data_IF_811706055991
#
_entry.id   IF_811706055991
#
_cell.length_a   1.000
_cell.length_b   1.000
_cell.length_c   1.000
_cell.angle_alpha   90.00
_cell.angle_beta   90.00
_cell.angle_gamma   90.00
#
_symmetry.space_group_name_H-M   'P 1'
#
loop_
_entity.id
_entity.type
_entity.pdbx_description
1 polymer ?
#
# COMPACT_ATOMS: atom_id res chain seq x y z
N UNK A 1 -29.92 48.23 55.12
CA UNK A 1 -28.71 48.05 54.54
C UNK A 1 -27.62 46.75 54.62
N UNK A 2 -27.70 45.72 54.38
CA UNK A 2 -27.49 44.66 54.56
C UNK A 2 -27.32 43.56 53.15
N UNK A 3 -27.10 44.43 52.11
CA UNK A 3 -27.22 43.39 50.51
C UNK A 3 -26.35 43.97 49.73
N UNK A 4 -24.98 43.87 49.55
CA UNK A 4 -24.14 44.27 48.57
C UNK A 4 -22.84 44.04 48.59
N UNK A 5 -22.85 42.52 48.98
CA UNK A 5 -21.51 41.69 49.00
C UNK A 5 -21.87 40.54 48.64
N UNK A 6 -22.02 40.00 47.87
CA UNK A 6 -22.55 38.66 47.53
C UNK A 6 -22.33 38.25 46.04
N UNK A 7 -21.31 39.18 45.73
CA UNK A 7 -21.23 39.36 43.96
C UNK A 7 -20.05 39.41 43.24
N UNK A 8 -18.93 38.84 44.34
CA UNK A 8 -17.80 38.98 43.54
C UNK A 8 -16.99 37.28 44.02
N UNK A 9 -17.67 36.97 44.36
CA UNK A 9 -16.71 35.15 44.80
C UNK A 9 -16.73 34.33 43.40
N UNK A 10 -17.17 34.48 42.17
CA UNK A 10 -17.77 33.29 41.18
C UNK A 10 -16.88 33.49 39.99
N UNK A 11 -15.46 34.09 40.00
CA UNK A 11 -14.70 34.37 39.15
C UNK A 11 -12.95 33.67 39.19
N UNK A 12 -13.05 33.18 40.03
CA UNK A 12 -11.62 32.52 39.87
C UNK A 12 -11.98 30.90 40.41
N UNK A 13 -12.35 29.95 39.82
CA UNK A 13 -12.37 29.09 39.24
C UNK A 13 -10.76 28.94 38.32
N UNK A 14 -9.97 27.94 38.62
CA UNK A 14 -8.30 27.73 38.20
C UNK A 14 -9.06 27.53 36.92
N UNK A 15 -8.33 27.24 36.03
CA UNK A 15 -8.14 26.40 34.47
C UNK A 15 -7.60 25.48 35.42
N UNK A 16 -8.12 24.78 35.34
CA UNK A 16 -7.04 23.57 35.73
C UNK A 16 -6.99 22.40 34.83
N UNK A 17 -6.02 21.88 34.35
CA UNK A 17 -5.67 20.36 33.83
C UNK A 17 -4.70 20.94 32.16
N UNK A 18 -4.60 22.20 31.94
CA UNK A 18 -3.23 21.97 30.90
C UNK A 18 -2.17 22.42 31.58
N UNK A 19 -1.67 22.55 32.55
CA UNK A 19 -0.48 23.38 32.79
C UNK A 19 0.15 22.09 33.12
N UNK A 20 -0.24 20.83 33.24
CA UNK A 20 -0.02 19.72 33.55
C UNK A 20 0.45 18.78 32.26
N UNK A 21 -0.16 19.34 31.18
CA UNK A 21 0.23 18.47 29.86
C UNK A 21 1.37 18.65 29.19
N UNK A 22 1.70 20.04 29.51
CA UNK A 22 2.88 20.32 28.63
C UNK A 22 4.11 19.75 29.37
N UNK A 23 4.19 19.80 30.84
CA UNK A 23 4.95 18.93 31.69
C UNK A 23 5.15 17.51 31.15
N UNK A 24 3.84 16.93 31.12
CA UNK A 24 3.81 15.52 30.90
C UNK A 24 4.46 15.22 29.39
N UNK A 25 4.15 15.73 28.30
CA UNK A 25 4.57 16.03 26.74
C UNK A 25 5.76 15.68 26.86
N UNK A 26 6.84 16.96 27.66
CA UNK A 26 8.13 17.22 27.56
C UNK A 26 8.81 16.05 28.42
N UNK A 27 8.16 15.79 29.60
CA UNK A 27 9.08 14.30 29.90
C UNK A 27 8.69 13.23 29.45
N UNK A 28 7.55 12.89 28.47
CA UNK A 28 7.19 11.71 27.26
C UNK A 28 7.79 11.73 26.64
N UNK A 29 8.15 12.71 25.85
CA UNK A 29 8.61 13.13 24.18
C UNK A 29 9.61 14.09 24.11
N UNK A 30 10.93 14.20 25.28
CA UNK A 30 11.73 15.26 25.18
C UNK A 30 12.02 16.16 23.70
N UNK A 31 12.12 14.75 22.79
CA UNK A 31 12.99 15.11 21.40
C UNK A 31 11.71 15.39 20.77
N UNK A 32 10.66 15.27 21.16
CA UNK A 32 9.36 15.14 20.46
C UNK A 32 8.89 16.31 19.65
N UNK A 33 8.16 16.45 17.89
CA UNK A 33 7.83 17.51 17.60
C UNK A 33 5.78 17.57 18.00
N UNK A 34 5.26 18.09 18.70
CA UNK A 34 3.98 18.16 19.23
C UNK A 34 3.35 19.38 19.28
N UNK A 35 2.20 18.88 18.36
CA UNK A 35 1.15 20.48 18.33
C UNK A 35 -0.09 19.85 18.70
N UNK A 36 -0.96 20.65 19.55
CA UNK A 36 -2.13 20.36 19.82
C UNK A 36 -2.74 21.36 19.84
N UNK A 37 -3.87 21.53 18.82
CA UNK A 37 -5.18 22.61 18.70
C UNK A 37 -6.53 21.98 19.31
N UNK A 38 -6.80 23.13 19.89
CA UNK A 38 -8.47 22.71 19.66
C UNK A 38 -9.24 23.15 18.42
N UNK A 39 -10.59 22.58 18.53
CA UNK A 39 -11.67 22.96 17.41
C UNK A 39 -11.52 24.58 16.76
N UNK A 40 -11.37 25.30 17.84
CA UNK A 40 -11.09 26.54 16.84
C UNK A 40 -9.84 27.24 16.19
N UNK A 41 -8.68 26.24 16.67
CA UNK A 41 -7.27 26.70 16.23
C UNK A 41 -6.71 26.80 17.06
N UNK A 42 -7.43 27.56 18.48
CA UNK A 42 -6.07 27.65 19.54
C UNK A 42 -4.81 26.57 20.20
N UNK A 43 -3.79 27.12 19.90
CA UNK A 43 -2.93 25.86 20.51
C UNK A 43 -2.91 25.78 21.92
N UNK A 44 -2.94 24.79 22.44
CA UNK A 44 -3.02 23.94 23.34
C UNK A 44 -1.61 23.60 24.01
N UNK A 45 -0.71 22.80 23.41
CA UNK A 45 0.58 22.35 23.08
C UNK A 45 1.24 22.44 22.07
N UNK A 46 2.67 23.24 22.44
CA UNK A 46 3.45 23.12 21.18
C UNK A 46 4.83 23.25 21.76
N UNK A 47 5.36 21.97 20.61
CA UNK A 47 6.93 21.79 21.32
C UNK A 47 7.40 21.51 19.89
N UNK A 48 8.44 21.79 19.91
CA UNK A 48 9.94 22.24 18.78
C UNK A 48 9.33 22.05 17.77
N UNK A 49 7.91 22.87 17.17
CA UNK A 49 7.00 23.21 16.27
C UNK A 49 7.85 23.60 14.65
N UNK A 50 9.09 24.04 15.35
CA UNK A 50 9.47 24.74 14.27
C UNK A 50 10.96 23.92 13.62
N UNK A 51 11.56 22.70 14.62
CA UNK A 51 12.15 21.97 14.05
C UNK A 51 11.94 20.87 12.88
N UNK A 52 12.81 21.12 12.15
CA UNK A 52 12.91 19.82 10.85
C UNK A 52 13.09 18.36 11.31
N UNK A 53 12.35 17.82 10.46
CA UNK A 53 11.97 16.29 11.60
C UNK A 53 11.98 15.71 10.13
N UNK A 54 12.21 14.21 9.87
CA UNK A 54 12.05 13.00 9.03
C UNK A 54 10.57 12.83 9.25
N UNK A 55 9.58 12.98 8.22
CA UNK A 55 8.60 12.62 8.61
C UNK A 55 7.82 10.85 8.13
N UNK A 56 9.01 10.27 7.72
CA UNK A 56 8.48 9.01 7.41
C UNK A 56 7.02 8.72 7.03
N UNK A 57 6.23 7.78 7.41
CA UNK A 57 4.85 7.64 6.77
C UNK A 57 4.22 8.79 6.82
N UNK A 58 4.05 9.60 7.82
CA UNK A 58 3.13 10.89 8.27
C UNK A 58 2.87 11.20 6.26
N UNK A 59 4.11 11.43 5.66
CA UNK A 59 4.29 12.14 4.39
C UNK A 59 3.14 11.47 3.78
N UNK A 60 2.29 10.24 4.00
CA UNK A 60 0.90 9.54 2.98
C UNK A 60 0.03 10.45 3.58
N UNK A 61 -0.23 11.46 4.60
CA UNK A 61 -1.02 12.88 4.89
C UNK A 61 -1.02 13.14 3.64
N UNK A 62 -0.29 13.93 3.21
CA UNK A 62 0.16 15.07 2.46
C UNK A 62 0.30 14.03 0.87
N UNK A 63 0.49 12.69 0.49
CA UNK A 63 0.12 12.15 -0.34
C UNK A 63 -1.48 12.44 -0.84
N UNK A 64 -2.09 11.32 0.17
CA UNK A 64 -3.32 11.11 0.35
C UNK A 64 -3.98 12.40 -0.13
N UNK A 65 -3.59 13.96 0.29
CA UNK A 65 -4.48 15.03 0.37
C UNK A 65 -3.96 15.77 -1.31
N UNK A 66 -3.38 15.57 -1.73
CA UNK A 66 -2.94 15.49 -3.03
C UNK A 66 -3.14 14.86 -3.73
N UNK A 67 -3.62 13.61 -3.69
CA UNK A 67 -4.44 13.19 -4.35
C UNK A 67 -5.56 13.03 -4.76
N UNK A 68 -6.78 13.32 -4.01
CA UNK A 68 -7.72 13.93 -3.77
C UNK A 68 -8.14 15.04 -4.59
N UNK A 69 -7.09 16.19 -3.69
CA UNK A 69 -7.30 17.74 -4.35
C UNK A 69 -6.88 17.40 -6.33
N UNK A 70 -6.11 17.01 -6.46
CA UNK A 70 -5.85 16.44 -7.95
C UNK A 70 -6.57 15.47 -8.81
N UNK A 71 -6.94 14.48 -8.48
CA UNK A 71 -8.07 13.25 -8.96
C UNK A 71 -9.15 13.63 -8.42
N UNK A 72 -9.37 14.03 -7.50
CA UNK A 72 -10.89 14.44 -7.12
C UNK A 72 -11.40 12.86 -6.43
N UNK A 73 -12.55 12.69 -5.77
CA UNK A 73 -12.74 11.59 -4.54
C UNK A 73 -13.33 10.75 -5.85
N UNK A 74 -14.27 10.92 -6.56
CA UNK A 74 -14.57 10.04 -8.20
C UNK A 74 -13.50 9.17 -8.73
N UNK A 75 -12.21 9.54 -8.51
CA UNK A 75 -11.19 9.17 -9.67
C UNK A 75 -11.36 7.42 -9.11
N UNK A 76 -11.48 6.88 -10.32
CA UNK A 76 -10.80 5.20 -10.60
C UNK A 76 -9.71 4.82 -10.84
N UNK A 77 -8.64 3.92 -10.69
CA UNK A 77 -7.58 3.57 -10.78
C UNK A 77 -8.26 2.46 -11.85
N UNK A 78 -7.88 1.89 -12.90
CA UNK A 78 -7.63 0.97 -13.79
C UNK A 78 -7.25 -0.09 -14.30
N UNK A 79 -7.28 -0.70 -14.31
CA UNK A 79 -6.92 -2.50 -14.81
C UNK A 79 -7.02 -2.72 -15.55
N UNK A 80 -6.97 -3.02 -17.39
CA UNK A 80 -7.94 -3.14 -18.39
C UNK A 80 -7.30 -4.60 -18.99
N UNK A 81 -7.91 -5.34 -19.12
CA UNK A 81 -7.97 -6.59 -19.85
C UNK A 81 -8.39 -6.54 -21.42
N UNK A 82 -7.79 -7.28 -21.75
CA UNK A 82 -8.20 -7.23 -24.10
C UNK A 82 -8.53 -8.71 -23.91
N UNK A 83 -8.53 -9.40 -24.77
CA UNK A 83 -8.78 -11.05 -25.20
C UNK A 83 -8.96 -10.51 -27.07
N UNK A 84 -7.91 -10.96 -27.92
CA UNK A 84 -8.01 -10.75 -29.03
C UNK A 84 -8.34 -12.23 -29.28
N UNK A 85 -8.56 -12.25 -31.04
CA UNK A 85 -9.04 -13.25 -32.12
C UNK A 85 -8.41 -15.09 -31.74
N UNK A 86 -7.10 -14.44 -31.21
CA UNK A 86 -6.30 -15.51 -30.47
C UNK A 86 -6.07 -16.31 -29.34
N UNK A 87 -7.00 -15.39 -28.88
CA UNK A 87 -6.89 -15.61 -27.08
C UNK A 87 -6.23 -15.22 -26.41
N UNK A 88 -5.29 -14.52 -26.65
CA UNK A 88 -4.63 -13.87 -26.25
C UNK A 88 -4.76 -12.76 -25.35
N UNK A 89 -4.40 -12.95 -23.93
CA UNK A 89 -4.99 -11.78 -22.76
C UNK A 89 -3.99 -10.87 -22.49
N UNK A 90 -4.69 -9.39 -23.16
CA UNK A 90 -3.14 -8.03 -22.77
C UNK A 90 -4.18 -7.99 -21.60
N UNK A 91 -2.86 -7.58 -20.59
CA UNK A 91 -3.56 -6.99 -19.49
C UNK A 91 -2.56 -5.50 -19.08
N UNK A 92 -3.11 -4.57 -19.18
CA UNK A 92 -2.89 -3.02 -18.57
C UNK A 92 -2.78 -2.57 -17.68
N UNK A 93 -1.82 -2.04 -17.04
CA UNK A 93 -2.08 -1.60 -15.59
C UNK A 93 -2.10 0.26 -16.04
N UNK A 94 -2.99 0.51 -14.90
CA UNK A 94 -3.17 1.90 -14.93
C UNK A 94 -2.79 2.43 -13.65
N UNK A 95 -1.49 2.13 -12.99
CA UNK A 95 -1.29 2.52 -11.47
C UNK A 95 -2.19 2.39 -10.30
N UNK A 96 -3.22 1.28 -10.29
CA UNK A 96 -3.69 0.70 -9.30
C UNK A 96 -2.82 0.81 -7.90
N UNK A 97 -3.05 1.29 -7.50
CA UNK A 97 -1.79 1.02 -5.79
C UNK A 97 -2.74 -0.61 -5.10
N UNK A 98 -3.53 -0.59 -5.23
CA UNK A 98 -4.52 -1.12 -4.47
C UNK A 98 -4.70 -2.95 -4.93
N UNK A 99 -4.44 -3.02 -6.50
CA UNK A 99 -3.96 -4.69 -6.95
C UNK A 99 -3.78 -5.41 -6.28
N UNK A 100 -4.59 -6.01 -5.51
CA UNK A 100 -3.98 -7.30 -4.56
C UNK A 100 -4.81 -8.42 -4.29
N UNK A 101 -4.38 -9.47 -3.83
CA UNK A 101 -5.63 -10.65 -4.15
C UNK A 101 -6.85 -11.05 -4.26
N UNK A 102 -7.13 -10.01 -2.87
CA UNK A 102 -8.47 -9.85 -2.53
C UNK A 102 -9.42 -9.06 -3.80
N UNK A 103 -8.37 -8.25 -4.61
CA UNK A 103 -9.15 -8.02 -5.75
C UNK A 103 -9.13 -8.46 -6.75
N UNK A 104 -7.80 -9.64 -6.76
CA UNK A 104 -8.04 -10.12 -7.95
C UNK A 104 -8.62 -11.77 -8.57
N UNK A 105 -9.19 -11.98 -7.00
CA UNK A 105 -10.06 -13.09 -7.10
C UNK A 105 -11.45 -12.57 -7.84
N UNK A 106 -11.95 -11.98 -7.28
CA UNK A 106 -13.54 -11.63 -7.98
C UNK A 106 -13.40 -11.04 -9.34
N UNK A 107 -12.26 -10.25 -9.64
CA UNK A 107 -11.99 -10.05 -11.00
C UNK A 107 -11.87 -11.16 -11.98
N UNK A 108 -10.67 -12.20 -11.65
CA UNK A 108 -10.67 -13.25 -12.31
C UNK A 108 -11.67 -13.79 -12.42
N UNK A 109 -12.85 -14.36 -11.90
CA UNK A 109 -14.28 -14.61 -11.94
C UNK A 109 -15.42 -14.01 -12.33
N UNK A 110 -15.39 -12.81 -12.83
CA UNK A 110 -15.64 -12.27 -13.55
C UNK A 110 -15.06 -12.45 -15.30
N UNK A 111 -13.70 -12.00 -15.18
CA UNK A 111 -12.96 -12.48 -16.62
C UNK A 111 -13.49 -13.48 -16.88
N UNK A 112 -13.15 -15.05 -15.98
CA UNK A 112 -13.63 -16.24 -16.72
C UNK A 112 -14.84 -16.13 -17.39
N UNK A 113 -16.22 -15.17 -16.60
CA UNK A 113 -17.83 -15.51 -17.18
C UNK A 113 -17.47 -14.45 -18.42
N UNK A 114 -17.06 -14.02 -18.52
CA UNK A 114 -16.64 -13.11 -19.53
C UNK A 114 -16.58 -13.65 -21.09
N UNK A 115 -15.25 -14.31 -20.98
CA UNK A 115 -14.30 -15.07 -21.77
C UNK A 115 -14.50 -16.57 -21.83
N UNK A 116 -15.32 -17.21 -21.20
CA UNK A 116 -15.45 -18.39 -20.91
C UNK A 116 -14.40 -19.45 -20.88
N UNK A 117 -14.77 -20.57 -20.77
CA UNK A 117 -13.71 -21.77 -20.45
C UNK A 117 -12.61 -21.88 -21.74
N UNK A 118 -13.14 -21.92 -22.79
CA UNK A 118 -11.81 -21.93 -23.65
C UNK A 118 -10.36 -21.63 -23.23
N UNK A 119 -9.65 -22.34 -23.06
CA UNK A 119 -8.25 -21.79 -22.87
C UNK A 119 -7.62 -20.33 -23.49
N UNK A 120 -7.05 -19.55 -22.94
CA UNK A 120 -6.43 -18.76 -23.17
C UNK A 120 -4.65 -18.54 -23.67
N UNK A 121 -4.16 -18.30 -24.61
CA UNK A 121 -3.48 -18.59 -25.25
C UNK A 121 -1.76 -18.22 -24.80
N UNK A 122 -2.04 -17.32 -24.16
CA UNK A 122 -0.82 -16.40 -23.17
C UNK A 122 -1.57 -15.03 -22.32
N UNK A 123 -0.16 -14.53 -21.87
CA UNK A 123 -0.81 -13.49 -21.46
C UNK A 123 0.29 -12.67 -21.71
N UNK A 124 -0.23 -11.28 -21.61
CA UNK A 124 0.91 -9.85 -22.19
C UNK A 124 0.30 -8.68 -20.80
N UNK A 125 1.40 -8.43 -20.75
CA UNK A 125 1.41 -7.26 -19.88
C UNK A 125 2.13 -6.23 -20.28
N UNK A 126 1.61 -4.88 -19.66
CA UNK A 126 1.98 -3.70 -19.84
C UNK A 126 1.50 -2.90 -18.61
N UNK A 127 2.84 -1.97 -18.65
CA UNK A 127 2.79 -1.06 -17.50
C UNK A 127 3.50 0.04 -17.76
N UNK A 128 3.46 0.40 -19.34
CA UNK A 128 3.79 1.74 -19.88
C UNK A 128 3.10 3.00 -19.46
N UNK A 129 2.20 2.91 -18.71
CA UNK A 129 1.08 3.74 -18.34
C UNK A 129 2.49 4.60 -17.24
N UNK A 130 3.37 4.23 -16.95
CA UNK A 130 4.50 5.16 -15.98
C UNK A 130 5.72 5.12 -16.78
N UNK A 131 6.48 6.15 -16.80
CA UNK A 131 7.59 6.34 -17.46
C UNK A 131 8.53 4.87 -17.03
N UNK A 132 9.15 4.48 -17.84
CA UNK A 132 10.14 3.23 -17.25
C UNK A 132 11.37 3.74 -16.54
N UNK A 133 11.88 4.66 -16.85
CA UNK A 133 12.60 5.62 -15.75
C UNK A 133 12.30 6.34 -14.21
N UNK A 134 10.98 6.29 -14.16
CA UNK A 134 10.45 6.60 -12.59
C UNK A 134 11.34 5.72 -11.58
N UNK A 135 11.76 7.37 -10.88
CA UNK A 135 12.62 7.12 -9.53
C UNK A 135 11.88 7.85 -8.57
N UNK A 136 11.43 7.09 -7.54
CA UNK A 136 11.20 7.55 -6.43
C UNK A 136 11.93 7.81 -5.18
N UNK A 137 12.21 9.07 -4.95
CA UNK A 137 13.31 9.53 -3.75
C UNK A 137 13.01 8.83 -2.56
N UNK A 138 14.33 8.41 -2.16
CA UNK A 138 14.43 7.68 -0.55
C UNK A 138 14.28 5.98 -1.15
N UNK A 139 13.84 5.56 -2.73
CA UNK A 139 13.59 3.93 -2.48
C UNK A 139 15.27 3.51 -2.80
N UNK A 140 15.96 2.67 -1.99
CA UNK A 140 16.97 1.96 -2.24
C UNK A 140 16.89 0.45 -2.73
N UNK A 141 17.72 0.10 -2.86
CA UNK A 141 17.55 -1.72 -3.85
C UNK A 141 18.16 -2.54 -2.48
N UNK A 142 16.95 -2.73 -1.61
CA UNK A 142 17.55 -3.97 -0.46
C UNK A 142 16.13 -4.66 -0.44
N UNK A 143 16.11 -5.99 0.07
CA UNK A 143 14.87 -7.03 0.15
C UNK A 143 13.75 -6.73 1.05
N UNK A 144 13.70 -5.08 1.72
CA UNK A 144 12.82 -4.62 2.14
C UNK A 144 11.26 -4.51 1.38
N UNK A 145 10.31 -5.04 1.73
CA UNK A 145 8.97 -4.59 0.96
C UNK A 145 8.79 -3.19 1.19
N UNK A 146 9.09 -2.19 1.35
CA UNK A 146 8.74 -0.86 1.13
C UNK A 146 10.04 0.03 0.64
N UNK A 147 10.55 -1.15 -0.13
CA UNK A 147 11.60 -0.67 -1.28
C UNK A 147 11.01 -1.59 -2.61
N UNK A 148 9.80 -2.08 -2.59
CA UNK A 148 9.65 -3.01 -3.85
C UNK A 148 9.49 -1.70 -5.06
N UNK A 149 9.79 -2.30 -5.90
CA UNK A 149 9.49 -1.18 -7.44
C UNK A 149 8.13 -0.69 -7.94
N UNK A 150 8.04 0.48 -8.09
CA UNK A 150 6.92 1.38 -8.32
C UNK A 150 6.87 1.18 -10.39
N UNK A 151 5.24 0.36 -10.63
CA UNK A 151 4.31 0.02 -11.48
C UNK A 151 3.33 0.19 -11.62
N UNK A 152 3.24 0.50 -13.04
CA UNK A 152 1.80 0.56 -13.45
C UNK A 152 0.95 -0.56 -13.27
N UNK A 153 1.78 -1.61 -13.22
CA UNK A 153 1.48 -3.08 -12.87
C UNK A 153 1.75 -3.18 -11.70
N UNK A 154 1.36 -3.57 -10.80
CA UNK A 154 2.03 -3.99 -9.35
C UNK A 154 0.71 -4.39 -8.80
N UNK A 155 0.88 -5.91 -8.78
CA UNK A 155 0.32 -7.03 -7.62
C UNK A 155 0.90 -7.11 -6.22
N UNK A 156 -0.06 -7.45 -5.43
CA UNK A 156 0.54 -7.18 -4.12
C UNK A 156 1.79 -6.17 -3.37
N UNK A 157 1.64 -5.07 -4.22
CA UNK A 157 2.87 -3.85 -3.65
C UNK A 157 4.00 -4.35 -4.53
N UNK A 158 4.60 -5.61 -5.36
CA UNK A 158 5.20 -6.00 -5.99
C UNK A 158 6.16 -6.59 -4.85
N UNK A 159 5.18 -7.27 -3.58
CA UNK A 159 5.64 -8.20 -2.47
C UNK A 159 5.69 -9.66 -2.84
N UNK A 160 6.33 -10.38 -2.28
CA UNK A 160 6.04 -11.64 -1.78
C UNK A 160 6.15 -11.56 -0.14
N UNK A 161 4.76 -12.30 0.31
CA UNK A 161 4.89 -12.36 1.41
C UNK A 161 4.82 -14.49 1.78
N UNK A 162 5.86 -14.84 2.56
CA UNK A 162 5.89 -16.23 2.46
C UNK A 162 6.41 -16.90 3.84
N UNK A 163 6.60 -18.20 3.51
CA UNK A 163 7.25 -18.65 4.65
C UNK A 163 7.97 -20.30 4.23
N UNK A 164 9.06 -20.02 4.15
CA UNK A 164 10.40 -20.87 4.26
C UNK A 164 10.53 -21.65 5.33
N UNK A 165 10.44 -23.09 4.94
CA UNK A 165 11.29 -24.02 6.02
C UNK A 165 11.93 -25.21 4.96
N UNK A 166 13.11 -24.94 5.08
CA UNK A 166 13.78 -25.69 4.35
C UNK A 166 14.22 -25.15 3.03
N UNK A 167 13.64 -26.15 1.55
CA UNK A 167 13.68 -26.08 0.83
C UNK A 167 12.05 -25.88 0.31
N UNK A 168 11.28 -25.93 1.23
CA UNK A 168 10.00 -25.45 0.98
C UNK A 168 9.75 -24.12 1.32
N UNK A 169 8.77 -23.68 0.70
CA UNK A 169 8.44 -22.02 0.56
C UNK A 169 6.62 -22.43 0.08
N UNK A 170 6.02 -21.82 0.88
CA UNK A 170 4.52 -21.43 0.85
C UNK A 170 4.01 -20.06 0.90
N UNK A 171 2.89 -19.44 0.60
CA UNK A 171 2.51 -18.22 1.03
C UNK A 171 2.23 -18.15 2.00
N UNK A 172 2.39 -17.06 3.16
CA UNK A 172 2.12 -16.26 4.11
C UNK A 172 0.31 -15.83 4.50
N UNK A 173 -0.24 -16.26 3.56
CA UNK A 173 -1.48 -15.58 3.10
C UNK A 173 -2.22 -16.06 2.05
N UNK A 174 -3.26 -17.02 3.42
CA UNK A 174 -3.99 -18.23 2.25
C UNK A 174 -4.89 -17.73 1.39
N UNK A 175 -5.50 -16.55 0.96
CA UNK A 175 -5.71 -15.75 -0.46
C UNK A 175 -4.71 -15.78 -1.54
N UNK A 176 -4.15 -15.93 -1.28
CA UNK A 176 -2.49 -15.30 -2.24
C UNK A 176 -1.84 -16.99 -2.76
N UNK A 177 -2.13 -17.03 -4.34
CA UNK A 177 -1.32 -18.46 -4.56
C UNK A 177 0.01 -18.26 -4.52
N UNK A 178 0.69 -18.80 -3.89
CA UNK A 178 2.18 -19.04 -4.58
C UNK A 178 2.48 -19.48 -5.78
N UNK A 179 3.54 -18.84 -6.35
CA UNK A 179 3.90 -18.65 -8.12
C UNK A 179 5.32 -19.68 -7.77
N UNK A 180 6.03 -20.17 -8.86
CA UNK A 180 7.05 -20.46 -9.49
C UNK A 180 8.01 -19.33 -9.66
N UNK A 181 7.79 -18.53 -9.67
CA UNK A 181 8.72 -17.06 -9.69
C UNK A 181 9.10 -16.39 -8.19
N UNK A 182 7.78 -16.83 -7.27
CA UNK A 182 7.76 -16.15 -5.75
C UNK A 182 8.39 -17.03 -5.32
N UNK A 183 8.13 -18.43 -5.37
CA UNK A 183 9.21 -19.83 -4.71
C UNK A 183 10.51 -18.89 -4.72
N UNK A 184 10.96 -18.71 -5.73
CA UNK A 184 12.51 -19.23 -6.33
C UNK A 184 13.28 -17.46 -5.83
N UNK A 185 12.08 -16.40 -5.69
CA UNK A 185 12.71 -15.08 -4.77
C UNK A 185 12.77 -15.56 -3.68
N UNK A 186 11.79 -15.94 -2.85
CA UNK A 186 11.85 -15.94 -1.73
C UNK A 186 12.92 -16.82 -1.20
N UNK A 187 13.30 -17.86 -1.82
CA UNK A 187 14.30 -18.60 -1.63
C UNK A 187 15.74 -18.41 -1.78
N UNK A 188 15.89 -16.91 -2.78
CA UNK A 188 16.75 -16.48 -2.96
C UNK A 188 17.49 -15.46 -1.88
N UNK A 189 16.25 -15.01 -1.51
CA UNK A 189 16.19 -13.70 -0.49
C UNK A 189 15.87 -13.57 0.73
N UNK A 190 14.52 -13.79 1.12
CA UNK A 190 13.48 -14.42 2.01
C UNK A 190 14.47 -14.93 3.12
N UNK A 191 13.92 -15.02 4.44
CA UNK A 191 14.19 -15.31 5.33
C UNK A 191 13.95 -16.93 5.88
N UNK A 192 14.62 -17.39 6.72
CA UNK A 192 14.20 -18.39 6.81
C UNK A 192 12.97 -18.46 7.80
N UNK A 193 11.38 -19.17 7.70
CA UNK A 193 10.23 -18.77 8.56
C UNK A 193 9.89 -17.93 7.81
N UNK A 194 8.78 -17.27 8.38
CA UNK A 194 7.70 -16.03 7.89
C UNK A 194 8.68 -14.72 7.58
N UNK A 195 8.25 -14.17 6.42
CA UNK A 195 8.80 -12.51 6.20
C UNK A 195 8.36 -12.13 4.69
N UNK A 196 8.39 -11.06 4.55
CA UNK A 196 7.71 -10.71 3.11
C UNK A 196 9.14 -9.34 2.55
N UNK A 197 9.12 -9.92 1.31
CA UNK A 197 10.38 -9.37 0.66
C UNK A 197 10.04 -8.02 0.21
N UNK A 198 10.97 -7.31 -0.63
CA UNK A 198 10.42 -6.91 -2.21
C UNK A 198 10.62 -7.89 -3.37
N UNK A 199 10.14 -7.76 -4.22
CA UNK A 199 10.26 -8.89 -5.48
C UNK A 199 11.64 -8.93 -6.13
N UNK A 200 11.79 -7.65 -6.33
CA UNK A 200 12.52 -7.08 -7.34
C UNK A 200 12.52 -6.13 -8.26
N UNK A 201 14.06 -5.10 -8.17
CA UNK A 201 14.00 -3.88 -8.76
C UNK A 201 14.02 -3.98 -10.37
N UNK A 202 14.55 -5.12 -11.17
CA UNK A 202 13.95 -5.83 -12.37
C UNK A 202 12.44 -5.65 -12.94
N UNK A 203 11.99 -4.79 -13.57
CA UNK A 203 10.55 -4.52 -14.16
C UNK A 203 10.19 -5.80 -14.88
N UNK A 204 11.36 -6.62 -15.44
CA UNK A 204 10.33 -8.02 -16.25
C UNK A 204 10.30 -8.83 -15.26
N UNK A 205 10.75 -8.76 -13.51
CA UNK A 205 10.39 -9.99 -12.73
C UNK A 205 9.38 -9.46 -12.18
N UNK A 206 9.04 -8.21 -12.17
CA UNK A 206 7.49 -7.76 -11.30
C UNK A 206 6.24 -8.12 -12.35
N UNK A 207 6.29 -7.58 -13.41
CA UNK A 207 5.49 -7.87 -14.16
C UNK A 207 4.93 -9.83 -14.51
N UNK A 208 6.11 -10.55 -14.47
CA UNK A 208 6.11 -12.28 -14.94
C UNK A 208 5.39 -12.17 -13.31
N UNK A 209 5.93 -12.11 -12.23
CA UNK A 209 4.71 -12.20 -10.76
C UNK A 209 3.31 -11.80 -11.57
N UNK A 210 3.40 -10.47 -11.37
CA UNK A 210 1.45 -10.25 -12.01
C UNK A 210 1.14 -11.28 -13.12
N UNK A 211 1.76 -11.45 -14.00
CA UNK A 211 1.15 -12.54 -15.03
C UNK A 211 1.06 -13.94 -14.45
N UNK A 212 2.01 -14.21 -13.54
CA UNK A 212 1.76 -15.84 -12.64
C UNK A 212 0.90 -15.61 -11.78
N UNK A 213 0.39 -14.72 -11.35
CA UNK A 213 -0.80 -14.26 -9.97
C UNK A 213 -1.97 -14.34 -10.64
N UNK A 214 -2.15 -13.44 -12.05
CA UNK A 214 -3.29 -13.80 -12.73
C UNK A 214 -3.77 -14.70 -12.94
N UNK A 215 -3.02 -15.92 -13.46
CA UNK A 215 -2.91 -17.17 -14.31
C UNK A 215 -3.22 -17.99 -13.21
N UNK A 216 -2.72 -17.44 -11.75
CA UNK A 216 -3.19 -18.36 -10.78
C UNK A 216 -4.68 -18.23 -10.41
N UNK A 217 -5.14 -16.84 -10.75
CA UNK A 217 -6.47 -16.48 -9.58
C UNK A 217 -7.38 -16.98 -10.97
N UNK A 218 -7.14 -16.90 -12.77
CA UNK A 218 -8.12 -17.05 -14.12
C UNK A 218 -7.79 -18.60 -13.21
N UNK A 219 -6.84 -19.48 -12.76
CA UNK A 219 -7.34 -21.32 -12.75
C UNK A 219 -8.09 -20.97 -11.56
N UNK A 220 -7.63 -20.63 -10.39
CA UNK A 220 -9.08 -20.97 -9.22
C UNK A 220 -10.49 -20.75 -9.53
N UNK A 221 -10.58 -19.29 -10.76
CA UNK A 221 -11.77 -19.30 -11.03
C UNK A 221 -12.14 -20.14 -12.00
N UNK A 222 -11.84 -21.27 -12.50
CA UNK A 222 -12.33 -22.63 -13.12
C UNK A 222 -11.91 -21.79 -15.20
N UNK A 223 -11.30 -20.89 -15.15
CA UNK A 223 -10.56 -20.75 -16.65
C UNK A 223 -8.98 -21.61 -16.49
N UNK A 224 -8.58 -21.48 -17.96
CA UNK A 224 -7.69 -22.24 -18.32
C UNK A 224 -6.29 -21.58 -18.91
N UNK A 225 -5.45 -21.65 -19.01
CA UNK A 225 -4.26 -20.99 -20.09
C UNK A 225 -3.04 -22.26 -20.39
N UNK A 226 -2.95 -21.74 -21.91
CA UNK A 226 -1.96 -23.19 -22.58
C UNK A 226 -0.34 -22.61 -23.24
N UNK A 227 -0.38 -20.88 -22.57
CA UNK A 227 0.79 -20.74 -23.30
C UNK A 227 1.51 -19.95 -22.11
N UNK A 228 2.80 -19.23 -22.41
CA UNK A 228 3.21 -18.44 -21.97
C UNK A 228 3.19 -17.08 -21.53
N UNK A 229 3.64 -16.33 -20.47
CA UNK A 229 3.03 -15.18 -19.70
C UNK A 229 4.22 -14.40 -19.97
#
# INVERSE_FOLDING_TARGET
MWSRLLALALLLLPAPALAGVKEDVAALAPSGLVLVMDAAGNELVAQNIDKPFVPASVTKIVTAWLAMEVLGGDYRFETRFYLDDKRKLYVRGGGDPFLISEELAPLATELVAAIGKTPITGIVLDASYYPSNLRIPGIVNTDESYNALNSALAVNFNTVNAVRSGNKVRSAEPQTPITPLAISQFRLRGPNGTGRISLSQDPNISLQYAGELIAAFIKRAGGSMKGEI
#
